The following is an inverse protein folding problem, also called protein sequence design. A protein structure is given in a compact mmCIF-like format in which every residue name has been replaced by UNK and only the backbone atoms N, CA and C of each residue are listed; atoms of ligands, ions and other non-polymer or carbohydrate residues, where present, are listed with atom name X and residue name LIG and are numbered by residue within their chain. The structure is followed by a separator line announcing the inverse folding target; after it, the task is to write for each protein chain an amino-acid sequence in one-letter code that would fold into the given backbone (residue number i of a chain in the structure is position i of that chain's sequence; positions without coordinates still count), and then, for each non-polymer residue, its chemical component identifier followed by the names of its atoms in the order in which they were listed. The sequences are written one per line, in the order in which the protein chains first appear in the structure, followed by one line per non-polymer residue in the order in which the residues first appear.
data_IF_165120913641
#
_entry.id   IF_165120913641
#
_cell.length_a   1.000
_cell.length_b   1.000
_cell.length_c   1.000
_cell.angle_alpha   90.00
_cell.angle_beta   90.00
_cell.angle_gamma   90.00
#
_symmetry.space_group_name_H-M   'P 1'
#
loop_
_entity.id
_entity.type
_entity.pdbx_description
1 polymer ?
#
# COMPACT_ATOMS: atom_id res chain seq x y z
N UNK A 1 5.18 16.40 -12.81
CA UNK A 1 6.30 15.20 -13.63
C UNK A 1 5.59 14.15 -14.08
N UNK A 2 5.84 13.18 -15.00
CA UNK A 2 5.73 12.15 -15.74
C UNK A 2 5.03 11.04 -14.75
N UNK A 3 4.10 10.44 -15.40
CA UNK A 3 3.19 9.26 -14.47
C UNK A 3 4.49 8.29 -14.68
N UNK A 4 4.97 7.45 -13.87
CA UNK A 4 5.68 6.32 -14.22
C UNK A 4 5.05 4.95 -15.19
N UNK A 5 5.70 4.75 -15.82
CA UNK A 5 4.92 3.50 -17.08
C UNK A 5 4.33 2.30 -16.27
N UNK A 6 4.81 2.39 -15.35
CA UNK A 6 3.72 0.94 -14.47
C UNK A 6 2.54 2.26 -14.14
N UNK A 7 2.54 2.97 -13.34
CA UNK A 7 1.46 3.93 -13.56
C UNK A 7 0.64 4.30 -14.69
N UNK A 8 1.05 4.40 -15.53
CA UNK A 8 0.12 4.61 -17.05
C UNK A 8 -0.24 3.09 -17.98
N UNK A 9 0.36 2.20 -17.21
CA UNK A 9 -0.06 0.73 -17.54
C UNK A 9 -1.39 0.72 -16.67
N UNK A 10 -1.09 0.78 -15.68
CA UNK A 10 -2.39 0.14 -14.97
C UNK A 10 -3.82 1.23 -15.14
N UNK A 11 -3.93 2.50 -15.19
CA UNK A 11 -4.54 3.10 -15.36
C UNK A 11 -5.06 2.99 -16.69
N UNK A 12 -4.64 2.41 -17.99
CA UNK A 12 -4.45 2.46 -18.99
C UNK A 12 -5.36 0.71 -18.79
N UNK A 13 -5.29 -0.30 -18.37
CA UNK A 13 -6.36 -0.98 -17.69
C UNK A 13 -7.36 -1.03 -17.31
N UNK A 14 -8.24 -0.40 -17.53
CA UNK A 14 -9.92 -0.32 -17.33
C UNK A 14 -9.69 -1.23 -16.03
N UNK A 15 -10.00 -0.46 -14.80
CA UNK A 15 -10.30 -1.38 -13.23
C UNK A 15 -11.68 -1.92 -13.47
N UNK A 16 -11.49 -2.88 -13.18
CA UNK A 16 -12.60 -3.76 -13.59
C UNK A 16 -13.36 -4.13 -12.17
N UNK A 17 -14.37 -3.46 -11.31
CA UNK A 17 -14.62 -3.43 -9.71
C UNK A 17 -15.12 -5.60 -10.01
N UNK A 18 -15.36 -5.96 -10.54
CA UNK A 18 -15.82 -6.90 -10.39
C UNK A 18 -14.71 -7.88 -10.38
N UNK A 19 -13.39 -7.79 -10.24
CA UNK A 19 -11.96 -8.86 -10.08
C UNK A 19 -11.97 -8.16 -8.49
N UNK A 20 -12.96 -7.34 -8.01
CA UNK A 20 -12.68 -7.41 -6.47
C UNK A 20 -13.88 -7.59 -6.04
N UNK A 21 -14.77 -8.47 -5.07
CA UNK A 21 -15.88 -8.88 -4.85
C UNK A 21 -15.74 -8.21 -3.55
N UNK A 22 -16.99 -7.92 -3.40
CA UNK A 22 -17.49 -7.25 -2.07
C UNK A 22 -16.96 -8.25 -1.02
N UNK A 23 -15.96 -7.40 0.14
CA UNK A 23 -15.56 -8.02 1.36
C UNK A 23 -14.23 -8.68 1.14
N UNK A 24 -13.64 -8.60 -0.52
CA UNK A 24 -12.30 -9.17 -0.59
C UNK A 24 -11.48 -8.05 -0.17
N UNK A 25 -10.27 -8.22 0.40
CA UNK A 25 -9.03 -7.66 0.48
C UNK A 25 -8.61 -6.53 0.18
N UNK A 26 -8.35 -5.65 0.26
CA UNK A 26 -7.59 -4.61 -0.83
C UNK A 26 -6.10 -5.46 -1.54
N UNK A 27 -6.41 -4.79 -2.42
CA UNK A 27 -4.91 -5.35 -3.56
C UNK A 27 -4.24 -4.31 -3.56
N UNK A 28 -2.73 -3.82 -3.12
CA UNK A 28 -1.63 -2.94 -3.43
C UNK A 28 -1.13 -3.79 -4.07
N UNK A 29 -0.63 -3.03 -5.37
CA UNK A 29 -0.08 -2.81 -7.06
C UNK A 29 1.35 -2.50 -6.92
N UNK A 30 2.48 -3.33 -7.12
CA UNK A 30 3.76 -2.22 -7.39
C UNK A 30 4.71 -3.03 -8.34
N UNK A 31 5.72 -2.37 -8.71
CA UNK A 31 6.49 -2.35 -9.57
C UNK A 31 7.43 -3.18 -9.19
N UNK A 32 8.12 -3.96 -9.65
CA UNK A 32 9.32 -4.84 -9.06
C UNK A 32 10.63 -3.90 -9.21
N UNK A 33 11.63 -3.80 -8.59
CA UNK A 33 12.23 -2.61 -8.86
C UNK A 33 13.87 -2.94 -9.72
N UNK A 34 13.96 -4.83 -9.74
CA UNK A 34 14.49 -5.36 -10.93
C UNK A 34 14.03 -5.28 -12.43
N UNK A 35 12.98 -5.47 -12.20
CA UNK A 35 12.46 -6.30 -13.50
C UNK A 35 11.18 -5.57 -14.18
N UNK A 36 10.49 -4.42 -13.25
CA UNK A 36 9.90 -3.55 -14.14
C UNK A 36 8.51 -4.37 -13.73
N UNK A 37 8.22 -5.94 -13.48
CA UNK A 37 6.94 -6.61 -13.19
C UNK A 37 6.33 -6.20 -12.76
N UNK A 38 4.70 -6.04 -12.73
CA UNK A 38 3.53 -5.71 -11.85
C UNK A 38 3.52 -7.52 -10.56
N UNK A 39 3.41 -6.48 -9.60
CA UNK A 39 3.42 -7.68 -8.64
C UNK A 39 2.08 -7.44 -7.58
N UNK A 40 1.29 -7.83 -7.42
CA UNK A 40 0.22 -7.84 -6.04
C UNK A 40 0.30 -8.69 -4.78
N UNK A 41 -0.01 -7.93 -3.94
CA UNK A 41 0.06 -8.02 -1.85
C UNK A 41 -1.09 -7.91 -2.12
N UNK A 42 -1.63 -8.98 -1.30
CA UNK A 42 -3.03 -8.35 -0.90
C UNK A 42 -3.12 -8.37 0.90
N UNK A 43 -3.67 -7.02 1.23
CA UNK A 43 -3.29 -7.09 2.77
C UNK A 43 -4.49 -5.91 2.98
N UNK A 44 -4.13 -5.12 4.36
CA UNK A 44 -5.34 -4.74 5.24
C UNK A 44 -4.63 -3.29 4.83
N UNK A 45 -5.85 -1.99 4.39
CA UNK A 45 -5.41 -1.18 3.96
C UNK A 45 -6.00 0.08 5.15
N UNK A 46 -5.34 0.43 5.95
CA UNK A 46 -5.97 0.92 7.08
C UNK A 46 -5.56 2.92 6.53
N UNK A 47 -7.04 3.61 6.41
CA UNK A 47 -7.70 4.80 6.41
C UNK A 47 -6.75 5.88 7.10
N UNK A 48 -6.58 6.64 6.74
CA UNK A 48 -5.83 7.68 7.44
C UNK A 48 -6.11 9.24 6.69
N UNK A 49 -5.68 10.34 7.19
CA UNK A 49 -5.74 11.83 6.65
C UNK A 49 -4.83 11.43 5.63
N UNK A 50 -5.67 11.24 4.48
CA UNK A 50 -4.57 11.70 2.86
C UNK A 50 -4.45 10.83 2.56
N UNK A 51 -4.54 9.27 3.01
CA UNK A 51 -3.81 8.37 2.82
C UNK A 51 -3.77 6.96 3.49
N UNK A 52 -3.31 6.29 3.50
CA UNK A 52 -3.21 4.58 3.72
C UNK A 52 -2.21 4.64 4.98
N UNK A 53 -2.36 3.55 5.70
CA UNK A 53 -1.03 2.75 6.82
C UNK A 53 -1.45 1.79 6.00
N UNK A 54 0.00 0.93 5.95
CA UNK A 54 -0.21 -0.57 5.85
C UNK A 54 0.82 -0.99 7.29
N UNK A 55 0.74 -2.36 7.52
CA UNK A 55 1.13 -3.05 8.67
C UNK A 55 2.31 -4.05 7.82
N UNK A 56 3.69 -3.74 8.48
CA UNK A 56 4.51 -4.36 7.56
C UNK A 56 4.91 -5.27 8.06
N UNK A 57 4.51 -6.60 8.28
CA UNK A 57 4.71 -7.71 9.02
C UNK A 57 5.16 -8.76 8.71
N UNK A 58 6.22 -8.46 7.70
CA UNK A 58 7.64 -9.48 7.58
C UNK A 58 8.62 -8.55 7.41
N UNK A 59 8.60 -7.12 8.21
CA UNK A 59 9.93 -6.31 8.28
C UNK A 59 10.36 -5.82 7.10
N UNK A 60 11.00 -4.66 7.24
CA UNK A 60 10.76 -3.27 6.18
C UNK A 60 11.75 -3.81 4.78
N UNK A 61 12.15 -5.21 5.17
CA UNK A 61 13.42 -5.82 3.80
C UNK A 61 12.23 -6.38 3.11
N UNK A 62 10.93 -6.65 3.15
CA UNK A 62 10.33 -7.53 2.33
C UNK A 62 10.44 -6.69 1.22
N UNK A 63 9.94 -7.50 0.11
CA UNK A 63 10.44 -7.19 -1.14
C UNK A 63 9.02 -5.92 -1.85
N UNK A 64 7.83 -6.08 -1.54
CA UNK A 64 6.93 -5.56 -2.02
C UNK A 64 7.50 -3.76 -1.29
N UNK A 65 7.46 -3.64 0.21
CA UNK A 65 8.04 -2.71 0.45
C UNK A 65 9.35 -1.99 -0.05
N UNK A 66 10.33 -2.62 -0.28
CA UNK A 66 11.48 -2.33 -1.03
C UNK A 66 10.92 -1.98 -2.45
N UNK A 67 10.18 -2.73 -3.38
CA UNK A 67 10.00 -2.35 -4.73
C UNK A 67 9.00 -0.67 -4.08
N UNK A 68 8.04 -0.31 -3.34
CA UNK A 68 7.33 1.08 -3.39
C UNK A 68 8.30 1.55 -3.08
N UNK A 69 9.35 1.59 -1.99
CA UNK A 69 10.04 2.43 -1.34
C UNK A 69 10.97 2.87 -3.00
N UNK A 70 11.51 2.04 -3.68
CA UNK A 70 12.14 2.31 -5.29
C UNK A 70 11.26 3.23 -5.92
N UNK A 71 10.39 3.01 -5.92
CA UNK A 71 9.09 3.21 -7.29
C UNK A 71 8.50 4.55 -6.73
N UNK A 72 8.67 5.13 -5.46
CA UNK A 72 7.56 6.09 -5.11
C UNK A 72 6.11 6.15 -5.00
N UNK A 73 5.80 5.31 -5.70
CA UNK A 73 4.27 4.94 -5.90
C UNK A 73 3.69 3.18 -5.84
N UNK A 74 2.29 3.39 -5.85
CA UNK A 74 1.82 1.89 -6.07
C UNK A 74 0.50 2.42 -6.20
N UNK A 75 -0.65 1.55 -6.33
CA UNK A 75 -1.74 1.04 -7.09
C UNK A 75 -2.77 0.60 -5.89
N UNK A 76 -3.27 1.02 -5.39
CA UNK A 76 -3.94 0.32 -4.10
C UNK A 76 -5.69 -0.04 -4.58
N UNK A 77 -6.04 -1.44 -5.30
CA UNK A 77 -7.61 -1.66 -5.64
C UNK A 77 -8.38 -2.06 -4.04
N UNK A 78 -9.76 -0.91 -4.31
CA UNK A 78 -10.42 -1.54 -3.18
C UNK A 78 -11.91 -2.09 -3.87
N UNK A 79 -12.63 -2.60 -3.18
CA UNK A 79 -13.33 -3.04 -3.66
C UNK A 79 -14.60 -2.00 -4.92
N UNK A 80 -14.28 -1.06 -4.24
CA UNK A 80 -15.10 0.10 -4.57
C UNK A 80 -14.51 0.96 -5.73
N UNK A 81 -13.46 1.07 -5.62
CA UNK A 81 -12.26 2.08 -6.13
C UNK A 81 -10.88 1.58 -6.48
N UNK A 82 -10.21 2.24 -7.12
CA UNK A 82 -8.89 2.43 -7.17
C UNK A 82 -8.14 3.85 -6.67
N UNK A 83 -7.01 3.89 -6.30
CA UNK A 83 -6.22 4.62 -5.91
C UNK A 83 -4.88 4.85 -6.12
N UNK A 84 -4.65 6.47 -6.69
CA UNK A 84 -3.07 6.09 -6.95
C UNK A 84 -1.98 6.72 -5.70
N UNK A 85 -1.63 5.62 -5.15
CA UNK A 85 -0.74 6.20 -4.06
C UNK A 85 0.48 6.70 -4.10
N UNK A 86 0.75 7.61 -3.66
CA UNK A 86 2.75 8.34 -3.56
C UNK A 86 3.45 8.56 -1.91
N UNK A 87 4.70 9.04 -2.48
CA UNK A 87 5.20 9.33 -1.04
C UNK A 87 5.15 8.37 0.10
N UNK A 88 5.68 7.31 -0.78
CA UNK A 88 5.89 5.81 0.97
C UNK A 88 7.19 6.46 1.55
N UNK A 89 6.57 6.21 3.09
CA UNK A 89 7.46 6.13 4.32
C UNK A 89 6.79 5.35 5.12
N UNK A 90 8.57 4.85 5.67
CA UNK A 90 8.12 3.67 6.92
C UNK A 90 8.10 4.69 8.02
N UNK A 91 7.27 4.62 8.73
CA UNK A 91 6.73 5.19 10.56
C UNK A 91 6.97 4.27 11.69
N UNK A 92 7.20 4.57 12.58
CA UNK A 92 7.51 3.66 13.88
C UNK A 92 6.33 3.54 14.30
N UNK A 93 6.05 2.28 15.41
CA UNK A 93 4.77 2.65 16.23
C UNK A 93 4.50 3.65 17.11
N UNK A 94 5.03 4.24 17.37
CA UNK A 94 5.17 5.60 18.16
C UNK A 94 4.43 6.68 17.05
N UNK A 95 5.16 6.42 15.83
CA UNK A 95 4.38 7.59 15.20
C UNK A 95 2.92 7.43 14.03
N UNK A 96 2.63 6.30 14.08
CA UNK A 96 1.55 5.70 13.45
C UNK A 96 0.06 5.66 14.29
N UNK A 97 0.61 5.03 15.60
CA UNK A 97 -0.28 5.22 16.75
C UNK A 97 -1.31 6.36 16.74
N UNK A 98 -1.09 7.64 16.54
CA UNK A 98 -1.92 8.51 16.63
C UNK A 98 -2.37 8.55 15.32
N UNK A 99 -2.01 8.36 14.43
CA UNK A 99 -3.08 7.97 12.85
C UNK A 99 -3.89 7.28 12.66
N UNK A 100 -4.17 6.27 13.63
CA UNK A 100 -4.52 5.27 12.99
C UNK A 100 -6.15 5.71 13.30
N UNK A 101 -6.72 4.93 12.58
CA UNK A 101 -8.45 5.48 12.85
C UNK A 101 -9.10 4.56 14.13
N UNK A 102 -10.31 5.10 14.50
CA UNK A 102 -10.77 4.49 16.28
C UNK A 102 -10.94 2.93 15.88
N UNK A 103 -10.64 2.40 16.24
CA UNK A 103 -10.77 0.99 16.39
C UNK A 103 -9.94 -0.10 15.71
N UNK A 104 -8.80 0.45 15.17
CA UNK A 104 -7.66 -0.18 15.09
C UNK A 104 -6.36 0.21 15.83
N UNK A 105 -6.04 -1.00 16.24
CA UNK A 105 -5.30 -1.18 17.18
C UNK A 105 -3.83 -1.53 16.64
N UNK A 106 -2.64 -1.11 17.03
CA UNK A 106 -1.09 -1.63 16.92
C UNK A 106 -1.16 -3.16 17.25
N UNK A 107 -0.34 -3.84 16.32
CA UNK A 107 -0.41 -5.42 16.24
C UNK A 107 0.35 -5.72 17.47
N UNK A 108 0.53 -6.95 18.20
CA UNK A 108 0.72 -7.45 19.81
C UNK A 108 2.29 -7.40 19.26
N UNK A 109 2.70 -7.19 20.65
CA UNK A 109 4.03 -6.95 20.26
C UNK A 109 4.45 -8.19 19.80
N UNK A 110 4.20 -9.47 20.50
CA UNK A 110 4.55 -11.04 20.18
C UNK A 110 4.54 -11.08 18.57
N UNK A 111 3.52 -10.07 17.61
CA UNK A 111 3.70 -10.63 15.78
C UNK A 111 4.77 -9.61 15.58
N UNK A 112 5.89 -8.58 16.22
CA UNK A 112 7.56 -8.30 15.60
C UNK A 112 6.72 -7.13 14.73
N UNK A 113 5.65 -6.48 14.29
CA UNK A 113 5.36 -5.99 13.39
C UNK A 113 6.26 -3.79 14.09
N UNK A 114 6.47 -4.07 13.41
CA UNK A 114 7.78 -2.69 14.27
C UNK A 114 7.85 -1.90 12.78
N UNK A 115 7.36 -2.04 11.92
CA UNK A 115 7.36 -0.68 10.69
C UNK A 115 6.14 -0.88 10.30
N UNK A 116 6.03 0.56 9.64
CA UNK A 116 4.65 0.92 9.08
C UNK A 116 4.62 1.56 7.78
N UNK A 117 4.16 1.20 6.76
CA UNK A 117 4.63 1.93 5.25
C UNK A 117 2.85 2.86 5.55
N UNK A 118 3.34 4.08 5.08
CA UNK A 118 2.27 5.57 5.39
C UNK A 118 2.46 5.83 3.81
N UNK A 119 1.42 6.17 2.94
CA UNK A 119 1.77 6.82 1.60
C UNK A 119 0.01 7.41 1.34
N UNK A 120 0.80 8.62 0.76
CA UNK A 120 -0.72 9.59 0.55
C UNK A 120 -1.42 9.55 -0.90
N UNK A 121 -3.06 9.67 -0.94
CA UNK A 121 -3.47 9.62 -2.28
C UNK A 121 -2.86 10.39 -3.15
N UNK A 122 -3.01 10.17 -4.11
CA UNK A 122 -2.36 11.47 -5.27
C UNK A 122 -3.00 12.47 -5.18
#
# INVERSE_FOLDING_TARGET
MPVPKFMAKVNRRIFNPMELRKGERPVLIHEGRSSGRRFKTPLDAHPVEDGYVFFVMYGPDADWVKNILHAGSAELRLPDRVNTLTNPRLLSGDEVEPILPDGVDLPATFMRVDHFLRMDVA
#
